data_IF_679476445592
#
_entry.id   IF_679476445592
#
_cell.length_a   1.000
_cell.length_b   1.000
_cell.length_c   1.000
_cell.angle_alpha   90.00
_cell.angle_beta   90.00
_cell.angle_gamma   90.00
#
_symmetry.space_group_name_H-M   'P 1'
#
loop_
_entity.id
_entity.type
_entity.pdbx_description
1 polymer ?
#
# COMPACT_ATOMS: atom_id res chain seq x y z
N UNK A 1 -17.97 -53.50 13.30
CA UNK A 1 -16.56 -52.69 13.19
C UNK A 1 -16.63 -52.08 11.79
N UNK A 2 -17.93 -50.97 11.16
CA UNK A 2 -17.84 -50.19 9.97
C UNK A 2 -16.47 -48.96 10.27
N UNK A 3 -15.49 -48.95 9.67
CA UNK A 3 -14.70 -47.47 9.47
C UNK A 3 -15.47 -46.76 8.33
N UNK A 4 -15.06 -45.57 8.65
CA UNK A 4 -15.97 -44.63 7.90
C UNK A 4 -14.87 -43.66 7.21
N UNK A 5 -14.52 -43.41 6.01
CA UNK A 5 -14.18 -42.62 5.82
C UNK A 5 -13.67 -41.56 5.89
N UNK A 6 -12.81 -40.46 6.21
CA UNK A 6 -12.57 -39.27 6.75
C UNK A 6 -12.81 -38.29 5.26
N UNK A 7 -13.68 -37.27 5.28
CA UNK A 7 -14.07 -36.67 4.10
C UNK A 7 -13.15 -35.15 3.91
N UNK A 8 -12.12 -35.42 2.97
CA UNK A 8 -11.72 -34.08 2.58
C UNK A 8 -11.95 -32.47 2.89
N UNK A 9 -11.16 -32.02 3.86
CA UNK A 9 -11.23 -30.61 4.48
C UNK A 9 -11.20 -29.54 3.25
N UNK A 10 -12.26 -28.52 3.16
CA UNK A 10 -12.12 -27.91 2.46
C UNK A 10 -10.75 -26.73 2.42
N UNK A 11 -10.69 -26.70 0.91
CA UNK A 11 -9.51 -25.58 0.61
C UNK A 11 -9.81 -24.39 1.47
N UNK A 12 -8.74 -23.74 2.57
CA UNK A 12 -8.87 -22.52 3.18
C UNK A 12 -8.97 -21.68 2.56
N UNK A 13 -10.03 -21.01 2.08
CA UNK A 13 -9.84 -19.49 1.23
C UNK A 13 -9.02 -19.01 1.81
N UNK A 14 -7.97 -18.45 1.40
CA UNK A 14 -7.28 -17.12 1.44
C UNK A 14 -8.34 -15.99 1.92
N UNK A 15 -8.85 -15.60 2.90
CA UNK A 15 -9.65 -14.22 3.25
C UNK A 15 -8.67 -13.04 2.80
N UNK A 16 -9.22 -12.11 1.97
CA UNK A 16 -8.06 -11.14 1.67
C UNK A 16 -7.97 -10.66 3.51
N UNK A 17 -6.91 -10.50 3.39
CA UNK A 17 -6.29 -9.61 4.88
C UNK A 17 -7.29 -8.30 4.76
N UNK A 18 -7.57 -7.87 6.18
CA UNK A 18 -8.50 -6.42 6.35
C UNK A 18 -6.96 -5.48 5.82
N UNK A 19 -8.41 -4.54 4.81
CA UNK A 19 -6.84 -3.38 4.41
C UNK A 19 -6.05 -3.18 5.48
N UNK A 20 -5.25 -3.15 5.39
CA UNK A 20 -4.16 -2.79 6.46
C UNK A 20 -3.98 -0.96 6.12
N UNK A 21 -4.59 -0.31 6.92
CA UNK A 21 -5.20 1.41 6.62
C UNK A 21 -5.05 1.85 5.82
N UNK A 22 -5.67 1.79 4.69
CA UNK A 22 -5.76 1.33 3.15
C UNK A 22 -5.39 3.26 2.99
N UNK A 23 -4.53 3.03 2.16
CA UNK A 23 -4.22 4.92 1.84
C UNK A 23 -5.62 4.87 0.85
N UNK A 24 -6.20 6.41 0.69
CA UNK A 24 -7.06 6.38 -0.25
C UNK A 24 -6.70 6.21 -1.37
N UNK A 25 -6.87 5.70 -2.46
CA UNK A 25 -6.38 5.48 -3.65
C UNK A 25 -6.23 6.67 -4.32
N UNK A 26 -7.05 7.39 -4.21
CA UNK A 26 -6.98 8.93 -4.35
C UNK A 26 -5.74 9.46 -4.18
N UNK A 27 -5.49 9.60 -2.60
CA UNK A 27 -4.19 9.77 -1.94
C UNK A 27 -2.79 9.66 -2.95
N UNK A 28 -3.02 8.80 -2.92
CA UNK A 28 -1.91 7.90 -3.96
C UNK A 28 -1.75 7.91 -5.29
N UNK A 29 -2.78 7.95 -6.18
CA UNK A 29 -2.63 8.82 -6.95
C UNK A 29 -1.71 10.28 -7.15
N UNK A 30 -1.91 11.37 -6.39
CA UNK A 30 -1.90 12.10 -6.04
C UNK A 30 -0.41 12.18 -5.53
N UNK A 31 -0.04 11.13 -4.98
CA UNK A 31 1.33 11.33 -4.31
C UNK A 31 2.05 11.00 -5.47
N UNK A 32 1.35 9.85 -6.27
CA UNK A 32 2.35 9.68 -6.94
C UNK A 32 2.69 10.65 -8.63
N UNK A 33 1.66 11.13 -8.84
CA UNK A 33 2.02 12.75 -9.89
C UNK A 33 3.21 13.79 -8.94
N UNK A 34 3.16 13.97 -8.10
CA UNK A 34 3.69 14.64 -7.26
C UNK A 34 5.12 13.91 -6.72
N UNK A 35 5.35 12.66 -6.87
CA UNK A 35 6.64 12.36 -7.16
C UNK A 35 6.98 11.97 -8.32
N UNK A 36 6.70 11.57 -9.41
CA UNK A 36 6.86 11.75 -10.42
C UNK A 36 7.21 13.32 -11.24
N UNK A 37 6.33 14.41 -10.94
CA UNK A 37 6.73 15.43 -10.88
C UNK A 37 8.18 15.94 -10.54
N UNK A 38 8.37 15.94 -9.40
CA UNK A 38 9.60 15.80 -8.29
C UNK A 38 11.13 15.18 -9.28
N UNK A 39 10.37 13.77 -9.59
CA UNK A 39 11.62 13.32 -10.67
C UNK A 39 12.31 13.99 -11.76
N UNK A 40 10.83 14.18 -12.43
CA UNK A 40 11.32 15.13 -13.89
C UNK A 40 12.03 16.42 -13.55
N UNK A 41 11.92 16.94 -12.41
CA UNK A 41 12.19 18.18 -12.07
C UNK A 41 13.78 18.10 -11.52
N UNK A 42 13.99 16.93 -10.57
CA UNK A 42 15.08 16.73 -9.77
C UNK A 42 16.00 15.79 -10.50
N UNK A 43 15.46 14.98 -11.12
CA UNK A 43 16.14 13.69 -11.46
C UNK A 43 16.08 12.42 -10.56
N UNK A 44 15.71 12.68 -9.11
CA UNK A 44 15.59 11.80 -8.01
C UNK A 44 14.30 11.84 -7.49
N UNK A 45 14.31 10.30 -6.85
CA UNK A 45 12.86 10.08 -5.79
C UNK A 45 12.61 11.21 -5.01
N UNK A 46 11.18 11.06 -4.49
CA UNK A 46 10.73 12.07 -3.51
C UNK A 46 11.31 11.36 -2.18
N UNK A 47 11.62 12.36 -1.31
CA UNK A 47 11.40 11.96 -0.27
C UNK A 47 10.17 12.07 0.73
N UNK A 48 10.22 11.10 1.71
CA UNK A 48 9.20 10.94 2.33
C UNK A 48 8.84 12.66 3.13
N UNK A 49 10.12 13.49 3.26
CA UNK A 49 9.63 14.58 4.37
C UNK A 49 9.21 15.65 3.46
N UNK A 50 9.78 15.29 2.31
CA UNK A 50 9.16 16.53 0.84
C UNK A 50 7.71 15.85 -0.03
N UNK A 51 7.26 14.93 0.29
CA UNK A 51 5.95 14.33 0.24
C UNK A 51 5.36 14.66 0.99
N UNK A 52 5.35 14.68 1.87
CA UNK A 52 4.73 15.06 3.33
C UNK A 52 4.02 16.60 3.77
N UNK A 53 5.20 17.44 2.75
CA UNK A 53 5.08 19.21 2.61
C UNK A 53 4.73 19.80 1.30
N UNK A 54 4.41 18.54 0.78
CA UNK A 54 3.86 19.04 -0.33
C UNK A 54 2.18 18.43 -0.36
N UNK A 55 1.92 17.24 0.42
CA UNK A 55 0.67 16.39 0.66
C UNK A 55 0.07 16.87 1.91
N UNK A 56 0.60 17.87 2.67
CA UNK A 56 0.18 18.37 4.02
C UNK A 56 -0.44 17.15 4.77
N UNK A 57 0.10 15.86 4.46
CA UNK A 57 0.05 14.35 5.52
C UNK A 57 1.03 14.55 6.56
N UNK A 58 0.22 13.48 8.18
CA UNK A 58 0.68 13.40 8.80
C UNK A 58 2.13 12.11 8.21
N UNK A 59 3.28 12.33 9.06
CA UNK A 59 4.20 11.62 8.29
C UNK A 59 4.15 10.33 8.37
N UNK A 60 3.64 9.21 9.26
CA UNK A 60 3.20 8.42 9.07
C UNK A 60 2.45 7.34 7.67
N UNK A 61 1.79 8.89 7.19
CA UNK A 61 0.96 8.58 6.29
C UNK A 61 1.93 8.51 4.77
N UNK A 62 2.54 9.78 5.22
CA UNK A 62 3.68 10.11 3.69
C UNK A 62 4.80 8.64 3.82
N UNK A 63 5.18 8.22 4.79
CA UNK A 63 6.27 6.98 4.94
C UNK A 63 5.77 5.84 4.34
N UNK A 64 4.46 5.74 4.59
CA UNK A 64 3.43 4.39 3.92
C UNK A 64 3.55 4.27 2.67
N UNK A 65 3.11 5.74 1.92
CA UNK A 65 2.81 5.91 0.66
C UNK A 65 4.58 5.76 -0.10
N UNK A 66 5.63 6.47 0.56
CA UNK A 66 6.28 6.85 -0.14
C UNK A 66 6.80 5.18 -0.34
N UNK A 67 6.78 3.70 1.15
CA UNK A 67 7.25 2.96 0.99
C UNK A 67 6.10 1.87 -0.30
N UNK A 68 5.34 2.46 -0.83
CA UNK A 68 4.64 1.54 -1.78
C UNK A 68 4.42 2.70 -3.06
N UNK A 69 5.44 3.36 -3.11
CA UNK A 69 6.09 4.16 -4.33
C UNK A 69 7.75 3.90 -4.80
N UNK A 70 8.53 2.88 -3.60
CA UNK A 70 9.67 2.83 -4.15
C UNK A 70 9.86 1.63 -5.19
#
# INVERSE_FOLDING_TARGET
>A
PEATPPEPAPPTVALPAPPAAAVPPALLDHARKIAEAHRVQTGSPIDAATLRARLGVPAALADSIALQLA
#
